data_IF_169631787141
#
_entry.id   IF_169631787141
#
_cell.length_a   1.000
_cell.length_b   1.000
_cell.length_c   1.000
_cell.angle_alpha   90.00
_cell.angle_beta   90.00
_cell.angle_gamma   90.00
#
_symmetry.space_group_name_H-M   'P 1'
#
loop_
_entity.id
_entity.type
_entity.pdbx_description
1 polymer ?
#
# COMPACT_ATOMS: atom_id res chain seq x y z
N UNK A 1 -13.38 1.57 -29.77
CA UNK A 1 -13.85 1.56 -29.13
C UNK A 1 -14.79 2.17 -28.23
N UNK A 2 -14.06 3.88 -28.42
CA UNK A 2 -14.22 4.85 -27.69
C UNK A 2 -16.24 5.55 -27.92
N UNK A 3 -16.50 4.99 -28.72
CA UNK A 3 -17.88 5.44 -28.71
C UNK A 3 -18.74 4.68 -28.37
N UNK A 4 -18.28 3.76 -27.55
CA UNK A 4 -19.03 2.82 -26.33
C UNK A 4 -19.14 3.05 -25.04
N UNK A 5 -18.14 4.01 -25.09
CA UNK A 5 -18.26 5.04 -23.67
C UNK A 5 -19.17 6.69 -23.93
N UNK A 6 -19.63 6.83 -24.99
CA UNK A 6 -20.43 8.33 -24.83
C UNK A 6 -21.90 7.75 -24.60
N UNK A 7 -22.37 8.87 -24.52
CA UNK A 7 -24.05 8.49 -24.05
C UNK A 7 -24.87 8.91 -25.67
N UNK A 8 -23.77 8.66 -26.91
CA UNK A 8 -24.21 8.72 -27.97
C UNK A 8 -25.12 10.10 -28.30
N UNK A 9 -24.92 10.64 -27.52
CA UNK A 9 -25.35 12.19 -27.53
C UNK A 9 -24.33 13.44 -28.08
N UNK A 10 -24.08 14.45 -29.38
CA UNK A 10 -23.26 14.82 -29.06
C UNK A 10 -21.77 13.75 -28.92
N UNK A 11 -22.05 13.06 -29.22
CA UNK A 11 -20.75 12.27 -29.30
C UNK A 11 -19.13 12.35 -29.84
N UNK A 12 -19.09 13.19 -30.46
CA UNK A 12 -18.36 13.36 -31.59
C UNK A 12 -16.92 14.35 -30.49
N UNK A 13 -17.72 15.36 -29.80
CA UNK A 13 -17.39 16.15 -28.26
C UNK A 13 -16.86 15.45 -27.09
N UNK A 14 -17.19 14.42 -26.83
CA UNK A 14 -17.33 13.40 -25.86
C UNK A 14 -16.08 12.34 -25.93
N UNK A 15 -15.84 11.95 -27.53
CA UNK A 15 -14.76 11.35 -28.08
C UNK A 15 -13.18 12.44 -27.82
N UNK A 16 -13.67 13.33 -28.43
CA UNK A 16 -12.42 14.21 -28.56
C UNK A 16 -12.02 15.37 -27.15
N UNK A 17 -12.98 14.52 -26.38
CA UNK A 17 -12.81 14.92 -24.86
C UNK A 17 -11.88 13.95 -24.46
N UNK A 18 -12.33 12.39 -24.64
CA UNK A 18 -11.61 11.17 -23.96
C UNK A 18 -10.22 11.26 -24.61
N UNK A 19 -10.26 11.26 -25.58
CA UNK A 19 -8.66 11.06 -26.60
C UNK A 19 -7.79 12.32 -25.76
N UNK A 20 -8.34 13.79 -25.94
CA UNK A 20 -7.47 14.70 -25.38
C UNK A 20 -6.98 14.59 -23.50
N UNK A 21 -7.84 13.73 -22.84
CA UNK A 21 -7.85 13.56 -21.39
C UNK A 21 -6.37 12.16 -21.60
N UNK A 22 -6.61 11.18 -22.52
CA UNK A 22 -5.79 10.12 -22.57
C UNK A 22 -4.29 10.37 -22.97
N UNK A 23 -4.16 11.55 -24.06
CA UNK A 23 -3.12 12.26 -24.45
C UNK A 23 -2.46 12.89 -23.20
N UNK A 24 -3.38 13.73 -22.73
CA UNK A 24 -2.59 14.29 -21.58
C UNK A 24 -1.68 13.63 -20.67
N UNK A 25 -2.61 12.91 -20.23
CA UNK A 25 -2.25 11.17 -19.35
C UNK A 25 -1.33 10.72 -19.70
N UNK A 26 -0.82 10.33 -20.82
CA UNK A 26 0.25 9.73 -21.15
C UNK A 26 1.73 10.37 -21.50
N UNK A 27 0.87 12.25 -21.90
CA UNK A 27 2.67 13.00 -22.04
C UNK A 27 2.71 13.41 -20.24
N UNK A 28 1.73 13.37 -19.59
CA UNK A 28 2.47 13.34 -17.74
C UNK A 28 3.05 11.94 -17.63
N UNK A 29 3.11 10.64 -17.77
CA UNK A 29 3.41 9.56 -17.71
C UNK A 29 4.68 9.35 -18.51
N UNK A 30 4.97 9.67 -19.83
CA UNK A 30 6.12 10.01 -20.09
C UNK A 30 7.37 11.11 -19.42
N UNK A 31 6.83 12.64 -19.04
CA UNK A 31 7.61 13.07 -18.49
C UNK A 31 7.75 13.23 -16.90
N UNK A 32 7.20 11.76 -16.50
CA UNK A 32 7.64 11.34 -15.10
C UNK A 32 8.83 10.33 -15.12
N UNK A 33 8.73 9.43 -16.17
CA UNK A 33 9.70 8.37 -16.57
C UNK A 33 10.72 9.40 -16.78
N UNK A 34 11.17 10.31 -17.56
CA UNK A 34 12.56 11.12 -18.12
C UNK A 34 12.66 11.72 -16.36
N UNK A 35 11.91 12.46 -16.04
CA UNK A 35 12.16 12.85 -14.73
C UNK A 35 12.72 12.12 -13.54
N UNK A 36 12.10 10.46 -13.45
CA UNK A 36 12.77 9.63 -12.57
C UNK A 36 13.93 9.30 -13.13
N UNK A 37 13.78 8.45 -14.63
CA UNK A 37 15.46 8.57 -15.35
C UNK A 37 16.44 9.97 -14.74
N UNK A 38 16.11 10.37 -14.80
CA UNK A 38 17.23 11.68 -14.58
C UNK A 38 17.66 11.88 -13.27
N UNK A 39 16.42 11.54 -12.36
CA UNK A 39 16.83 11.40 -10.14
C UNK A 39 17.87 10.16 -10.49
N UNK A 40 17.48 9.13 -11.33
CA UNK A 40 18.22 7.76 -11.00
C UNK A 40 19.44 8.09 -11.61
N UNK A 41 19.47 8.54 -12.80
CA UNK A 41 21.50 8.90 -12.97
C UNK A 41 22.01 9.56 -11.55
N UNK A 42 21.82 10.79 -11.42
CA UNK A 42 22.15 11.85 -10.39
C UNK A 42 22.23 11.25 -9.29
N UNK A 43 21.40 10.58 -8.29
CA UNK A 43 22.14 9.68 -7.49
C UNK A 43 23.06 8.67 -7.52
N UNK A 44 23.41 8.47 -9.11
CA UNK A 44 24.58 7.45 -8.91
C UNK A 44 25.72 8.15 -9.09
N UNK A 45 25.54 9.44 -9.62
CA UNK A 45 26.93 10.35 -9.48
C UNK A 45 27.29 11.02 -8.31
N UNK A 46 26.34 11.22 -7.76
CA UNK A 46 26.78 12.20 -6.06
C UNK A 46 26.74 11.06 -5.02
N UNK A 47 28.24 10.66 -4.92
CA UNK A 47 28.86 10.87 -3.76
C UNK A 47 29.16 11.54 -2.42
N UNK A 48 28.15 12.24 -2.72
CA UNK A 48 28.24 13.18 -1.78
C UNK A 48 27.29 12.46 -0.07
N UNK A 49 27.96 12.40 1.05
CA UNK A 49 27.66 12.63 2.62
C UNK A 49 26.54 13.46 3.11
N UNK A 50 25.86 13.91 1.92
CA UNK A 50 24.60 14.79 2.38
C UNK A 50 23.42 13.92 3.10
N UNK A 51 23.13 14.25 4.34
CA UNK A 51 22.54 13.80 5.13
C UNK A 51 20.82 13.81 4.54
N UNK A 52 19.99 12.81 4.40
CA UNK A 52 18.96 12.78 3.65
C UNK A 52 17.97 14.00 4.53
N UNK A 53 17.00 14.40 3.54
CA UNK A 53 16.41 15.61 4.74
C UNK A 53 15.69 14.69 5.69
N UNK A 54 15.60 15.25 6.51
CA UNK A 54 14.65 15.08 7.74
C UNK A 54 13.62 13.75 7.72
N UNK A 55 14.32 12.59 8.09
CA UNK A 55 13.53 11.27 7.98
C UNK A 55 11.79 11.43 8.52
N UNK A 56 10.93 11.70 8.24
CA UNK A 56 9.70 12.28 8.48
C UNK A 56 9.26 10.63 9.07
N UNK A 57 9.33 10.12 10.20
CA UNK A 57 9.32 9.03 10.58
C UNK A 57 7.90 8.27 9.96
N UNK A 58 8.10 7.01 8.97
CA UNK A 58 7.00 6.40 8.12
C UNK A 58 5.75 5.87 8.91
N UNK A 59 5.85 5.60 9.94
CA UNK A 59 5.51 5.36 11.24
C UNK A 59 4.93 6.33 12.83
N UNK A 60 4.03 6.81 12.87
CA UNK A 60 3.80 6.51 14.51
C UNK A 60 3.51 5.45 15.54
N UNK A 61 3.97 4.94 16.74
CA UNK A 61 4.05 4.26 17.95
C UNK A 61 4.41 4.52 18.72
N UNK A 62 3.14 4.48 19.85
CA UNK A 62 3.11 4.76 21.40
C UNK A 62 4.30 3.64 21.82
N UNK A 63 5.30 4.66 23.22
CA UNK A 63 6.07 3.84 23.82
C UNK A 63 5.55 3.26 25.12
N UNK A 64 4.19 2.99 25.53
CA UNK A 64 3.44 2.39 26.48
C UNK A 64 2.19 1.70 26.18
N UNK A 65 2.50 0.69 25.82
CA UNK A 65 1.80 -0.64 26.49
C UNK A 65 1.53 -1.87 26.86
N UNK A 66 0.40 -2.24 27.04
CA UNK A 66 0.05 -3.48 28.03
C UNK A 66 1.40 -4.55 28.07
N UNK A 67 1.73 -4.80 29.16
CA UNK A 67 3.04 -5.41 28.97
C UNK A 67 2.30 -6.77 29.47
N UNK A 68 3.28 -8.32 28.87
CA UNK A 68 2.74 -9.43 29.07
C UNK A 68 4.19 -10.00 28.72
N UNK A 69 4.10 -11.17 29.55
CA UNK A 69 5.14 -12.22 29.63
C UNK A 69 4.98 -13.31 28.63
N UNK A 70 6.08 -13.25 28.00
CA UNK A 70 6.03 -13.98 26.27
C UNK A 70 5.47 -15.58 26.51
N UNK A 71 6.44 -16.26 26.98
CA UNK A 71 6.23 -17.58 27.49
C UNK A 71 5.27 -17.74 28.25
N UNK A 72 4.76 -17.08 28.99
CA UNK A 72 3.57 -17.29 30.16
C UNK A 72 1.98 -17.30 28.99
N UNK A 73 2.38 -16.36 28.37
CA UNK A 73 1.37 -15.85 27.24
C UNK A 73 0.81 -17.12 26.39
N UNK A 74 2.31 -17.69 25.30
CA UNK A 74 2.22 -19.01 24.43
C UNK A 74 1.32 -19.92 25.50
N UNK A 75 1.79 -20.13 26.39
CA UNK A 75 1.39 -21.39 27.47
C UNK A 75 -0.10 -21.20 27.48
N UNK A 76 -0.71 -20.21 27.42
CA UNK A 76 -1.88 -20.28 27.82
C UNK A 76 -2.70 -20.19 26.28
N UNK A 77 -2.22 -19.81 25.57
CA UNK A 77 -2.84 -19.98 24.08
C UNK A 77 -2.30 -20.96 23.08
N UNK A 78 -1.21 -22.42 23.73
CA UNK A 78 -1.11 -23.75 22.93
C UNK A 78 -1.82 -24.05 22.44
N UNK A 79 -3.08 -24.22 22.37
CA UNK A 79 -3.76 -24.26 21.69
C UNK A 79 -4.70 -23.82 20.56
N UNK A 80 -4.35 -22.52 20.70
CA UNK A 80 -5.31 -21.09 19.88
C UNK A 80 -4.13 -22.00 18.41
N UNK A 81 -4.88 -22.10 17.42
CA UNK A 81 -4.00 -22.41 16.08
C UNK A 81 -2.85 -20.87 15.73
N UNK A 82 -3.88 -19.76 15.74
CA UNK A 82 -3.00 -18.35 15.92
C UNK A 82 -1.18 -18.30 16.26
N UNK A 83 -1.06 -19.37 17.36
CA UNK A 83 -0.09 -19.52 18.07
C UNK A 83 1.46 -20.36 17.81
N UNK A 84 0.40 -21.26 16.67
CA UNK A 84 1.27 -22.05 15.90
C UNK A 84 2.47 -21.41 15.40
N UNK A 85 3.63 -22.10 15.48
CA UNK A 85 5.07 -21.21 15.16
C UNK A 85 5.38 -20.03 15.46
N UNK A 86 4.51 -19.38 16.83
CA UNK A 86 4.80 -17.71 16.63
C UNK A 86 6.10 -18.07 17.06
N UNK A 87 6.74 -18.42 18.11
CA UNK A 87 7.94 -17.67 18.80
C UNK A 87 9.36 -17.83 17.72
N UNK A 88 9.23 -18.93 17.00
CA UNK A 88 9.80 -19.13 15.99
C UNK A 88 10.11 -18.05 14.95
N UNK A 89 8.46 -17.84 14.33
CA UNK A 89 8.20 -16.83 13.52
C UNK A 89 9.05 -15.41 13.95
N UNK A 90 8.35 -15.04 15.14
CA UNK A 90 9.16 -13.87 16.21
C UNK A 90 10.66 -13.78 15.90
N UNK A 91 11.27 -15.00 16.54
CA UNK A 91 12.53 -14.89 16.78
C UNK A 91 13.41 -14.46 15.01
N UNK A 92 12.81 -14.66 14.18
CA UNK A 92 13.39 -14.91 13.05
C UNK A 92 13.17 -13.95 12.45
N UNK A 93 11.79 -12.93 12.57
CA UNK A 93 11.76 -11.64 12.37
C UNK A 93 12.82 -10.65 13.63
N UNK A 94 12.76 -10.84 14.43
CA UNK A 94 13.99 -10.16 15.14
C UNK A 94 14.79 -10.42 14.79
N UNK A 95 15.63 -11.37 14.32
CA UNK A 95 17.08 -11.31 14.15
C UNK A 95 17.26 -10.62 12.65
N UNK A 96 16.37 -10.94 11.37
CA UNK A 96 16.12 -10.13 10.39
C UNK A 96 15.90 -8.94 10.42
N UNK A 97 15.66 -8.11 11.39
CA UNK A 97 15.42 -6.52 12.03
C UNK A 97 16.69 -6.29 12.53
N UNK A 98 17.47 -6.98 13.11
CA UNK A 98 18.70 -6.92 13.68
C UNK A 98 19.25 -6.52 12.50
N UNK A 99 19.94 -7.47 12.38
CA UNK A 99 21.19 -7.39 10.51
C UNK A 99 20.68 -6.58 9.75
N UNK A 100 19.51 -5.90 10.37
CA UNK A 100 18.80 -4.84 8.54
C UNK A 100 18.91 -5.41 7.64
N UNK A 101 18.94 -6.65 7.65
CA UNK A 101 18.30 -7.33 6.38
C UNK A 101 16.86 -6.91 5.96
N UNK A 102 16.08 -6.89 4.98
CA UNK A 102 15.19 -7.18 4.39
C UNK A 102 14.43 -8.13 4.81
N UNK A 103 13.08 -8.37 5.14
CA UNK A 103 12.53 -9.74 5.84
C UNK A 103 12.61 -11.07 4.99
N UNK A 104 13.02 -10.65 3.46
CA UNK A 104 12.70 -11.19 2.52
C UNK A 104 13.22 -12.26 1.64
N UNK A 105 15.08 -12.14 2.30
CA UNK A 105 15.86 -13.33 2.35
C UNK A 105 14.80 -14.62 2.68
N UNK A 106 14.26 -16.13 2.15
CA UNK A 106 14.05 -17.39 2.68
C UNK A 106 14.78 -17.21 3.62
N UNK A 107 15.11 -16.53 4.79
CA UNK A 107 16.08 -16.89 5.48
C UNK A 107 15.57 -17.89 6.98
N UNK A 108 15.97 -19.45 6.19
CA UNK A 108 16.49 -20.55 7.29
C UNK A 108 17.01 -20.33 8.17
N UNK A 109 17.04 -19.50 9.73
CA UNK A 109 17.73 -19.26 10.62
C UNK A 109 17.78 -20.43 11.39
N UNK A 110 19.12 -20.77 11.56
CA UNK A 110 19.60 -21.95 12.59
C UNK A 110 18.97 -21.54 14.06
N UNK A 111 18.84 -22.40 15.11
CA UNK A 111 18.82 -22.21 16.36
C UNK A 111 19.80 -21.92 16.82
N UNK A 112 21.14 -22.04 16.50
CA UNK A 112 22.25 -21.12 16.98
C UNK A 112 21.96 -19.71 16.61
N UNK A 113 21.79 -19.01 15.69
CA UNK A 113 21.63 -17.97 15.51
C UNK A 113 20.30 -17.27 16.25
N UNK A 114 19.36 -18.21 15.93
CA UNK A 114 17.86 -17.71 17.04
C UNK A 114 18.36 -17.07 18.21
N UNK A 115 19.40 -18.30 18.99
CA UNK A 115 19.79 -17.72 20.55
C UNK A 115 20.73 -16.62 20.56
N UNK A 116 20.84 -16.15 19.53
CA UNK A 116 21.95 -14.73 19.80
C UNK A 116 20.83 -13.56 19.77
N UNK A 117 20.02 -13.77 19.82
CA UNK A 117 18.31 -12.94 20.43
C UNK A 117 17.58 -13.20 21.31
N UNK A 118 17.87 -11.96 22.08
CA UNK A 118 17.37 -12.46 23.73
C UNK A 118 16.09 -11.37 23.99
N UNK A 119 15.22 -11.89 24.25
CA UNK A 119 13.86 -10.75 24.36
C UNK A 119 14.41 -10.29 26.10
N UNK A 120 14.27 -9.21 25.85
CA UNK A 120 14.90 -8.35 27.72
C UNK A 120 13.68 -8.63 28.79
N UNK A 121 13.80 -9.60 29.48
CA UNK A 121 12.61 -9.78 30.77
C UNK A 121 11.69 -10.51 30.48
N UNK A 122 11.46 -11.36 29.36
CA UNK A 122 10.71 -12.02 28.55
C UNK A 122 9.29 -11.17 28.39
N UNK A 123 8.94 -9.66 27.99
CA UNK A 123 8.30 -9.05 27.81
C UNK A 123 8.11 -8.27 26.80
N UNK A 124 6.55 -9.27 25.98
CA UNK A 124 6.31 -8.04 24.90
C UNK A 124 4.71 -7.08 25.29
N UNK A 125 5.30 -5.75 24.73
CA UNK A 125 4.12 -4.70 24.91
C UNK A 125 3.10 -4.96 23.83
N UNK A 126 1.98 -4.97 24.23
CA UNK A 126 0.93 -4.49 22.86
C UNK A 126 0.98 -3.24 22.95
N UNK A 127 0.39 -2.48 21.74
CA UNK A 127 -0.37 -0.97 21.84
C UNK A 127 -1.50 -1.76 20.85
N UNK A 128 -2.09 0.08 20.93
CA UNK A 128 -3.89 0.06 20.65
C UNK A 128 -3.43 0.62 19.58
N UNK A 129 -2.63 1.10 18.73
CA UNK A 129 -3.10 1.88 17.61
C UNK A 129 -1.37 1.92 16.64
N UNK A 130 -1.30 1.93 15.64
CA UNK A 130 -0.27 2.28 14.63
C UNK A 130 -1.02 3.47 13.77
N UNK A 131 0.00 4.57 13.57
CA UNK A 131 -0.27 5.86 12.42
C UNK A 131 0.43 5.21 11.74
N UNK A 132 0.59 5.21 10.48
CA UNK A 132 1.19 4.67 9.13
C UNK A 132 0.94 6.28 8.30
N UNK A 133 2.04 6.91 8.23
CA UNK A 133 2.42 8.23 7.11
C UNK A 133 2.78 7.75 5.90
N UNK A 134 1.69 8.99 5.06
CA UNK A 134 2.05 8.20 3.46
C UNK A 134 1.92 9.61 3.13
N UNK A 135 2.12 10.03 1.81
CA UNK A 135 2.49 11.04 1.03
C UNK A 135 0.89 10.55 0.12
N UNK A 136 -0.04 11.95 -0.25
CA UNK A 136 -1.19 12.15 -0.85
C UNK A 136 -0.24 12.62 -2.27
N UNK A 137 -1.28 12.25 -3.29
CA UNK A 137 -0.99 12.82 -4.80
C UNK A 137 -0.34 14.03 -4.61
N UNK A 138 -1.23 14.83 -3.75
CA UNK A 138 -1.21 16.31 -3.83
C UNK A 138 0.46 16.43 -3.56
N UNK A 139 1.56 15.45 -2.89
CA UNK A 139 2.37 15.56 -1.92
C UNK A 139 1.95 16.52 -0.54
N UNK A 140 0.79 15.90 -0.08
CA UNK A 140 0.80 16.41 1.30
C UNK A 140 0.74 14.67 2.08
N UNK A 141 1.43 15.28 3.65
CA UNK A 141 1.60 14.08 4.15
C UNK A 141 0.28 13.87 5.49
N UNK A 142 -0.61 12.85 5.18
CA UNK A 142 -1.27 12.42 5.60
C UNK A 142 -1.23 11.18 6.21
N UNK A 143 -1.88 10.55 7.36
CA UNK A 143 -1.58 9.20 8.24
C UNK A 143 -2.94 8.30 8.27
N UNK A 144 -2.71 7.00 8.15
CA UNK A 144 -3.59 5.93 8.41
C UNK A 144 -3.76 5.64 9.53
N UNK A 145 -4.82 5.54 10.50
CA UNK A 145 -5.00 5.25 11.87
C UNK A 145 -5.26 3.09 11.77
N UNK A 146 -4.19 2.56 11.98
CA UNK A 146 -4.47 1.22 11.82
C UNK A 146 -4.86 0.84 13.78
N UNK A 147 -5.84 -0.02 13.72
CA UNK A 147 -6.20 -0.48 14.90
C UNK A 147 -6.80 -1.81 15.10
N UNK A 148 -6.41 -2.93 15.20
CA UNK A 148 -6.65 -4.23 15.38
C UNK A 148 -7.76 -4.54 15.99
N UNK A 149 -8.47 -3.98 16.89
CA UNK A 149 -9.61 -3.96 17.93
C UNK A 149 -10.79 -3.24 16.74
N UNK A 150 -10.65 -2.82 15.62
CA UNK A 150 -11.55 -2.17 14.84
C UNK A 150 -11.74 -3.10 13.30
N UNK A 151 -12.98 -2.47 12.31
CA UNK A 151 -12.68 -2.61 11.08
C UNK A 151 -11.09 -2.19 10.15
N UNK A 152 -10.42 -0.89 11.22
CA UNK A 152 -9.81 -0.49 10.19
C UNK A 152 -8.30 -1.15 11.03
N UNK A 153 -7.93 -2.56 10.33
CA UNK A 153 -6.87 -3.30 10.37
C UNK A 153 -6.41 -3.74 9.61
N UNK A 154 -7.03 -3.41 8.33
CA UNK A 154 -6.18 -4.25 7.07
C UNK A 154 -5.48 -3.59 6.34
N UNK A 155 -4.26 -4.04 6.15
CA UNK A 155 -3.24 -2.97 5.44
C UNK A 155 -2.97 -3.92 3.95
N UNK A 156 -2.05 -3.07 2.95
CA UNK A 156 -1.32 -3.87 1.81
C UNK A 156 0.22 -2.88 2.37
N UNK A 157 0.97 -4.61 1.99
CA UNK A 157 2.67 -3.87 2.21
C UNK A 157 2.84 -4.44 0.13
N UNK A 158 3.99 -3.84 -0.16
CA UNK A 158 4.46 -4.17 -1.59
C UNK A 158 4.69 -5.59 -1.96
N UNK A 159 4.29 -6.42 -2.68
CA UNK A 159 4.45 -7.92 -3.12
C UNK A 159 6.00 -8.11 -3.20
N UNK A 160 6.50 -9.04 -3.10
CA UNK A 160 7.25 -9.71 -3.32
C UNK A 160 7.84 -10.34 -4.45
N UNK A 161 7.07 -10.74 -5.35
CA UNK A 161 6.82 -11.69 -6.35
C UNK A 161 7.94 -11.55 -7.38
N UNK A 162 8.71 -12.58 -7.22
CA UNK A 162 10.28 -12.73 -8.21
C UNK A 162 9.70 -12.57 -9.93
N UNK A 163 8.16 -13.11 -10.54
CA UNK A 163 7.56 -12.38 -11.45
C UNK A 163 7.29 -11.39 -11.91
N UNK A 164 8.23 -10.61 -12.90
CA UNK A 164 7.81 -9.27 -13.63
C UNK A 164 6.18 -8.76 -13.86
N UNK A 165 5.59 -9.76 -14.41
CA UNK A 165 4.42 -9.90 -14.75
C UNK A 165 3.33 -9.69 -13.93
N UNK A 166 3.42 -10.72 -12.99
CA UNK A 166 2.27 -10.96 -11.58
C UNK A 166 2.45 -9.71 -10.87
N UNK A 167 3.83 -9.08 -10.36
CA UNK A 167 4.27 -7.88 -9.74
C UNK A 167 3.48 -6.75 -10.63
N UNK A 168 3.27 -6.77 -11.54
CA UNK A 168 2.21 -5.82 -12.13
C UNK A 168 1.13 -5.82 -12.20
N UNK A 169 0.41 -6.70 -12.43
CA UNK A 169 -0.84 -7.65 -12.14
C UNK A 169 -1.75 -6.85 -10.55
N UNK A 170 -0.58 -7.25 -9.54
CA UNK A 170 -0.32 -7.60 -8.45
C UNK A 170 0.36 -6.45 -7.43
N UNK A 171 0.74 -5.54 -7.37
CA UNK A 171 1.59 -4.82 -6.72
C UNK A 171 2.15 -4.86 -4.86
N UNK A 172 1.01 -5.37 -4.32
CA UNK A 172 0.84 -5.72 -2.96
C UNK A 172 -0.09 -6.97 -2.50
N UNK A 173 0.96 -7.08 -1.23
CA UNK A 173 0.17 -8.24 -0.87
C UNK A 173 -0.53 -7.26 0.47
N UNK A 174 -1.44 -8.10 1.13
CA UNK A 174 -2.77 -7.86 1.47
C UNK A 174 -2.75 -8.70 3.31
N UNK A 175 -2.74 -7.85 3.94
CA UNK A 175 -2.63 -8.84 5.55
C UNK A 175 -3.62 -7.78 6.34
N UNK A 176 -4.30 -8.73 7.30
CA UNK A 176 -4.74 -7.93 8.80
C UNK A 176 -4.11 -7.86 9.87
N UNK A 177 -4.18 -6.93 10.53
CA UNK A 177 -3.30 -6.85 11.60
C UNK A 177 -4.01 -7.26 12.85
N UNK A 178 -3.36 -8.35 13.64
CA UNK A 178 -3.97 -8.94 14.47
C UNK A 178 -3.82 -8.04 15.88
N UNK A 179 -2.26 -8.09 16.13
CA UNK A 179 -1.80 -7.11 17.10
C UNK A 179 -0.79 -5.72 16.86
N UNK A 180 -0.51 -4.91 17.17
CA UNK A 180 0.71 -4.40 17.41
C UNK A 180 1.52 -4.32 18.16
N UNK A 181 2.61 -4.38 18.19
CA UNK A 181 3.55 -4.80 19.15
C UNK A 181 5.33 -4.28 19.88
N UNK A 182 5.86 -3.98 20.20
CA UNK A 182 7.15 -3.85 20.34
C UNK A 182 7.80 -4.22 21.93
N UNK A 183 9.13 -4.52 21.61
CA UNK A 183 9.79 -5.35 22.68
C UNK A 183 11.69 -4.76 22.48
N UNK A 184 12.19 -5.25 23.56
CA UNK A 184 13.51 -4.96 23.98
C UNK A 184 14.21 -5.87 23.52
N UNK A 185 15.17 -6.02 22.57
CA UNK A 185 16.08 -6.89 22.20
C UNK A 185 17.60 -6.78 22.65
N UNK A 186 17.92 -7.67 23.19
CA UNK A 186 19.79 -7.92 23.11
C UNK A 186 20.09 -8.65 22.08
N UNK A 187 20.99 -8.51 21.51
CA UNK A 187 21.36 -8.80 20.30
C UNK A 187 22.74 -9.09 20.34
N UNK A 188 23.60 -10.00 20.34
CA UNK A 188 25.17 -10.95 20.44
C UNK A 188 25.61 -10.28 21.71
N UNK A 189 26.52 -9.12 21.32
CA UNK A 189 27.11 -8.12 22.68
C UNK A 189 26.71 -7.42 22.83
N UNK A 190 25.69 -6.63 22.12
CA UNK A 190 25.49 -5.27 22.78
C UNK A 190 25.43 -4.77 23.61
N UNK A 191 25.55 -3.83 24.24
CA UNK A 191 25.75 -3.59 25.65
C UNK A 191 24.14 -2.69 26.28
N UNK A 192 23.32 -2.24 24.90
CA UNK A 192 22.15 -1.76 25.14
C UNK A 192 20.80 -2.61 24.40
N UNK A 193 19.84 -2.53 25.30
CA UNK A 193 19.01 -3.34 24.44
C UNK A 193 18.31 -2.35 23.42
N UNK A 194 18.12 -2.93 22.46
CA UNK A 194 16.76 -1.72 21.38
C UNK A 194 15.70 -2.05 21.25
N UNK A 195 15.32 -1.35 21.05
CA UNK A 195 13.71 -1.42 20.84
C UNK A 195 13.27 -1.62 19.50
N UNK A 196 12.52 -2.38 19.02
CA UNK A 196 12.10 -3.28 17.82
C UNK A 196 10.54 -3.87 17.79
N UNK A 197 9.84 -2.59 17.37
CA UNK A 197 8.56 -2.48 16.63
C UNK A 197 8.16 -3.24 15.96
N UNK A 198 7.02 -3.98 15.64
CA UNK A 198 6.64 -5.26 14.59
C UNK A 198 5.01 -5.35 14.45
N UNK A 199 4.33 -5.63 14.00
CA UNK A 199 3.09 -6.30 13.68
C UNK A 199 3.09 -7.71 13.38
N UNK A 200 1.96 -8.52 14.31
CA UNK A 200 1.53 -10.02 14.15
C UNK A 200 0.35 -9.77 12.82
N UNK A 201 0.42 -10.31 12.17
CA UNK A 201 -0.42 -9.91 10.75
C UNK A 201 -1.12 -11.31 10.26
N UNK A 202 -2.06 -11.65 10.21
CA UNK A 202 -2.91 -12.93 9.31
C UNK A 202 -3.18 -12.37 7.38
N UNK A 203 -2.56 -13.22 6.91
CA UNK A 203 -1.86 -12.91 5.39
C UNK A 203 -3.48 -13.28 5.03
N UNK A 204 -3.50 -12.69 3.78
CA UNK A 204 -5.21 -12.80 2.20
C UNK A 204 -3.89 -13.43 1.77
N UNK A 205 -4.23 -14.53 0.92
CA UNK A 205 -3.72 -15.06 -0.59
C UNK A 205 -4.46 -14.87 -1.46
N UNK A 206 -3.79 -14.97 -3.16
CA UNK A 206 -5.20 -14.43 -4.14
C UNK A 206 -5.89 -15.48 -4.35
N UNK A 207 -6.96 -15.29 -4.71
CA UNK A 207 -8.17 -16.06 -5.42
C UNK A 207 -7.59 -16.61 -6.71
N UNK A 208 -6.61 -17.72 -7.27
CA UNK A 208 -6.19 -17.88 -9.03
C UNK A 208 -7.27 -18.21 -9.83
N UNK A 209 -8.49 -18.65 -9.26
CA UNK A 209 -9.35 -19.03 -10.08
C UNK A 209 -10.86 -17.56 -10.26
N UNK A 210 -10.06 -16.43 -10.27
CA UNK A 210 -10.89 -15.27 -10.12
C UNK A 210 -10.40 -14.27 -11.38
N UNK A 211 -10.99 -14.06 -12.47
CA UNK A 211 -10.01 -13.05 -13.34
C UNK A 211 -10.63 -11.70 -12.67
N UNK A 212 -9.99 -10.70 -12.26
CA UNK A 212 -9.59 -9.35 -11.98
C UNK A 212 -8.99 -8.48 -13.03
N UNK A 213 -9.44 -7.00 -12.86
CA UNK A 213 -8.76 -6.26 -13.82
C UNK A 213 -9.40 -5.27 -14.17
N UNK A 214 -8.49 -4.74 -15.53
CA UNK A 214 -9.53 -3.63 -16.04
C UNK A 214 -10.40 -4.19 -17.26
N UNK A 215 -9.35 -5.02 -17.95
CA UNK A 215 -10.05 -5.59 -18.80
C UNK A 215 -11.62 -6.88 -18.83
N UNK A 216 -11.58 -7.09 -17.30
CA UNK A 216 -12.54 -7.80 -16.72
C UNK A 216 -13.45 -6.91 -15.95
N UNK A 217 -12.86 -5.95 -15.97
CA UNK A 217 -13.78 -4.63 -15.11
C UNK A 217 -13.99 -5.41 -13.35
N UNK A 218 -13.54 -6.17 -13.20
CA UNK A 218 -13.25 -6.92 -11.82
C UNK A 218 -12.67 -6.37 -10.77
N UNK A 219 -12.67 -6.77 -9.89
CA UNK A 219 -11.71 -6.26 -8.47
C UNK A 219 -11.13 -7.67 -8.27
N UNK A 220 -9.83 -7.25 -7.65
CA UNK A 220 -9.03 -8.16 -7.37
C UNK A 220 -9.68 -8.99 -5.90
N UNK A 221 -9.56 -10.38 -5.69
CA UNK A 221 -10.35 -11.03 -5.27
C UNK A 221 -9.27 -12.14 -4.40
N UNK A 222 -9.49 -11.59 -3.21
CA UNK A 222 -8.55 -12.68 -2.16
C UNK A 222 -9.10 -13.14 -0.89
N UNK A 223 -8.50 -13.88 -0.17
CA UNK A 223 -8.87 -14.68 1.17
C UNK A 223 -7.92 -14.99 1.95
N UNK A 224 -8.10 -15.45 3.22
CA UNK A 224 -7.14 -15.98 3.74
C UNK A 224 -6.39 -16.70 3.52
N UNK A 225 -5.12 -16.77 3.42
CA UNK A 225 -4.41 -17.78 3.28
C UNK A 225 -4.78 -19.06 4.50
N UNK A 226 -4.78 -20.31 4.43
CA UNK A 226 -5.00 -21.06 5.26
C UNK A 226 -3.52 -22.27 5.31
N UNK A 227 -3.53 -23.38 6.21
CA UNK A 227 -2.33 -24.55 6.29
C UNK A 227 -2.62 -24.98 5.30
N UNK A 228 -3.43 -25.43 4.38
CA UNK A 228 -3.70 -26.25 2.97
C UNK A 228 -2.73 -25.07 1.82
N UNK A 229 -2.52 -24.38 1.75
CA UNK A 229 -2.02 -23.08 0.81
C UNK A 229 -0.44 -23.94 0.51
N UNK A 230 0.30 -24.24 1.74
CA UNK A 230 1.57 -24.43 1.97
C UNK A 230 2.46 -23.52 2.42
N UNK A 231 1.73 -22.40 3.01
CA UNK A 231 2.47 -21.42 3.55
C UNK A 231 1.79 -21.23 4.81
N UNK A 232 2.35 -20.39 5.36
CA UNK A 232 2.13 -19.92 6.94
C UNK A 232 1.29 -18.95 7.52
N UNK A 233 -0.08 -19.26 7.57
CA UNK A 233 -1.14 -18.05 7.39
C UNK A 233 -0.45 -16.68 8.67
N UNK A 234 0.40 -16.63 9.01
CA UNK A 234 0.45 -15.98 10.31
C UNK A 234 1.95 -15.59 9.81
N UNK A 235 2.40 -14.27 9.76
CA UNK A 235 3.33 -13.32 9.77
C UNK A 235 3.73 -12.43 10.75
N UNK A 236 5.13 -11.84 10.62
CA UNK A 236 5.59 -10.46 11.41
C UNK A 236 6.12 -9.77 10.59
N UNK A 237 5.76 -8.44 10.39
CA UNK A 237 5.87 -7.51 9.31
C UNK A 237 6.77 -6.09 9.98
N UNK A 238 7.94 -5.26 9.70
CA UNK A 238 7.89 -4.12 9.90
C UNK A 238 6.90 -3.14 10.04
N UNK A 239 6.50 -2.45 11.27
CA UNK A 239 5.44 -0.98 10.30
C UNK A 239 5.94 -0.54 9.30
N UNK A 240 7.37 -0.40 9.20
CA UNK A 240 8.20 0.58 8.36
C UNK A 240 7.78 -0.06 6.73
N UNK A 241 7.18 -1.31 6.24
CA UNK A 241 7.06 -2.07 5.17
C UNK A 241 5.55 -1.86 4.84
N UNK A 242 4.47 -1.27 5.64
CA UNK A 242 3.40 -0.81 5.44
C UNK A 242 3.19 0.22 4.55
N UNK A 243 2.58 0.21 3.42
CA UNK A 243 2.35 1.16 2.53
C UNK A 243 1.06 2.13 2.90
N UNK A 244 -0.20 1.23 3.28
CA UNK A 244 -1.48 1.83 3.09
C UNK A 244 -1.94 0.84 4.14
N UNK A 245 -3.14 1.94 4.59
CA UNK A 245 -4.44 0.70 5.08
C UNK A 245 -5.14 0.46 4.04
N UNK A 246 -6.11 -0.69 3.99
CA UNK A 246 -6.59 -0.66 2.76
C UNK A 246 -8.62 -1.03 3.18
N UNK A 247 -9.39 -1.07 2.31
CA UNK A 247 -10.27 -1.19 2.53
C UNK A 247 -10.57 -2.34 1.48
N UNK A 248 -11.33 -2.69 2.62
CA UNK A 248 -11.64 -4.52 1.78
C UNK A 248 -13.26 -5.13 2.03
N UNK A 249 -13.74 -5.23 1.07
CA UNK A 249 -15.13 -5.45 0.64
C UNK A 249 -15.52 -6.93 1.06
N UNK A 250 -16.41 -7.20 2.03
CA UNK A 250 -16.51 -8.69 2.51
C UNK A 250 -17.54 -9.15 1.28
N UNK A 251 -17.05 -10.49 0.35
CA UNK A 251 -17.95 -11.25 -0.39
C UNK A 251 -19.13 -11.53 -0.34
N UNK A 252 -20.20 -11.12 0.13
CA UNK A 252 -21.42 -11.07 0.96
C UNK A 252 -22.23 -12.50 0.11
N UNK A 253 -21.81 -13.19 -1.25
CA UNK A 253 -22.66 -13.68 -1.66
C UNK A 253 -22.04 -15.28 -1.09
N UNK A 254 -20.54 -15.23 -1.18
CA UNK A 254 -19.55 -16.39 -0.51
C UNK A 254 -20.16 -16.63 1.22
N UNK A 255 -20.66 -15.52 1.70
CA UNK A 255 -20.97 -15.75 3.03
C UNK A 255 -19.95 -15.87 4.16
N UNK A 256 -19.69 -16.53 5.22
CA UNK A 256 -19.19 -17.05 6.30
C UNK A 256 -18.73 -18.20 6.55
N UNK A 257 -17.43 -18.78 7.14
CA UNK A 257 -16.99 -20.26 7.41
C UNK A 257 -16.15 -19.94 8.70
N UNK A 258 -16.09 -21.32 8.69
CA UNK A 258 -15.43 -21.42 10.20
C UNK A 258 -14.24 -22.81 9.38
N UNK A 259 -14.06 -22.66 8.44
CA UNK A 259 -12.59 -23.05 7.65
C UNK A 259 -11.71 -22.72 7.84
N UNK A 260 -11.56 -21.56 7.18
CA UNK A 260 -10.17 -20.89 7.04
C UNK A 260 -9.44 -20.58 8.65
N UNK A 261 -9.59 -20.79 9.72
CA UNK A 261 -9.03 -21.31 10.66
C UNK A 261 -9.71 -22.01 12.04
N UNK A 262 -9.40 -23.06 12.61
CA UNK A 262 -9.96 -23.26 13.90
C UNK A 262 -10.59 -22.29 14.82
N UNK A 263 -11.07 -22.38 15.94
CA UNK A 263 -11.31 -21.85 16.86
C UNK A 263 -10.07 -21.26 17.66
N UNK A 264 -9.91 -19.75 17.11
CA UNK A 264 -8.87 -18.99 17.88
C UNK A 264 -9.59 -17.55 18.68
N UNK A 265 -9.16 -17.13 19.32
CA UNK A 265 -9.91 -16.17 20.64
C UNK A 265 -8.68 -14.68 19.78
N UNK A 266 -7.39 -14.96 19.18
CA UNK A 266 -6.77 -14.27 19.06
C UNK A 266 -6.91 -13.64 17.49
N UNK A 267 -6.92 -14.33 16.58
CA UNK A 267 -6.72 -13.59 14.87
C UNK A 267 -7.96 -13.68 14.24
N UNK A 268 -9.45 -14.09 15.05
CA UNK A 268 -10.78 -13.71 14.96
C UNK A 268 -11.20 -12.22 15.04
N UNK A 269 -12.32 -11.75 14.01
CA UNK A 269 -12.86 -10.17 14.65
C UNK A 269 -13.31 -10.45 16.03
N UNK A 270 -12.80 -9.02 16.96
CA UNK A 270 -13.07 -9.45 17.92
C UNK A 270 -14.41 -8.42 18.34
N UNK A 271 -15.30 -9.78 18.03
CA UNK A 271 -16.60 -9.12 18.03
C UNK A 271 -17.06 -10.79 18.85
N UNK A 272 -17.90 -10.34 20.24
CA UNK A 272 -18.23 -11.34 21.41
C UNK A 272 -19.45 -12.58 20.47
N UNK A 273 -19.03 -14.12 20.28
CA UNK A 273 -19.70 -14.34 19.95
C UNK A 273 -19.51 -15.35 18.29
N UNK A 274 -18.44 -13.97 17.84
CA UNK A 274 -17.98 -14.02 16.00
C UNK A 274 -17.22 -15.41 15.96
N UNK A 275 -17.48 -16.43 15.66
CA UNK A 275 -16.75 -17.63 14.98
C UNK A 275 -16.42 -17.75 13.47
N UNK A 276 -17.15 -16.94 13.13
CA UNK A 276 -16.83 -17.20 11.52
C UNK A 276 -16.11 -15.78 10.69
N UNK A 277 -15.29 -15.90 9.71
CA UNK A 277 -14.43 -15.32 9.07
C UNK A 277 -15.42 -15.44 7.84
N UNK A 278 -15.31 -13.96 6.72
CA UNK A 278 -15.64 -13.80 5.52
C UNK A 278 -14.69 -14.93 4.57
N UNK A 279 -15.28 -15.52 3.91
CA UNK A 279 -14.99 -16.91 3.01
C UNK A 279 -13.92 -15.58 1.91
N UNK A 280 -13.93 -14.88 1.93
CA UNK A 280 -13.49 -14.19 0.54
C UNK A 280 -13.61 -12.72 0.72
N UNK A 281 -13.01 -11.67 -0.23
CA UNK A 281 -12.96 -10.21 -0.13
C UNK A 281 -12.25 -9.62 -1.18
N UNK A 282 -13.29 -8.47 -1.58
CA UNK A 282 -12.83 -7.70 -2.70
C UNK A 282 -11.76 -6.69 -2.13
N UNK A 283 -11.07 -6.22 -2.80
CA UNK A 283 -9.46 -5.33 -2.41
C UNK A 283 -10.45 -3.92 -3.17
N UNK A 284 -11.44 -2.54 -2.42
CA UNK A 284 -11.64 -1.82 -3.24
C UNK A 284 -10.51 -0.57 -3.01
N UNK A 285 -9.82 -0.79 -4.36
CA UNK A 285 -8.36 0.51 -5.26
C UNK A 285 -9.19 1.55 -5.28
N UNK A 286 -10.40 1.76 -5.13
CA UNK A 286 -11.50 2.99 -5.53
C UNK A 286 -11.92 3.82 -4.31
N UNK A 287 -11.28 2.86 -3.31
CA UNK A 287 -11.80 3.63 -1.81
C UNK A 287 -11.50 5.07 -1.71
N UNK A 288 -10.60 5.61 -2.43
CA UNK A 288 -10.30 6.99 -2.30
C UNK A 288 -8.96 7.15 -3.69
N UNK A 289 -8.36 8.42 -4.02
CA UNK A 289 -7.89 9.02 -5.22
C UNK A 289 -6.27 8.18 -5.10
N UNK A 290 -5.86 8.55 -3.74
CA UNK A 290 -4.42 7.97 -3.32
C UNK A 290 -4.37 6.51 -3.38
N UNK A 291 -4.74 5.39 -3.13
CA UNK A 291 -4.85 4.21 -3.11
C UNK A 291 -5.33 3.67 -4.48
N UNK A 292 -6.03 4.43 -5.41
CA UNK A 292 -6.21 4.05 -6.58
C UNK A 292 -4.62 4.25 -7.54
N UNK A 293 -4.46 5.61 -7.01
CA UNK A 293 -2.92 5.91 -8.09
C UNK A 293 -1.85 4.80 -6.99
N UNK A 294 -1.89 4.33 -6.54
CA UNK A 294 -1.10 3.36 -5.60
C UNK A 294 -0.64 1.71 -6.40
N UNK A 295 -2.88 1.56 -7.29
CA UNK A 295 -2.40 0.56 -7.81
C UNK A 295 -2.29 0.70 -9.22
N UNK A 296 -2.56 1.78 -9.79
CA UNK A 296 -1.99 2.23 -11.16
C UNK A 296 -0.55 2.37 -11.33
N UNK A 297 0.17 2.59 -10.68
CA UNK A 297 1.51 3.03 -10.58
C UNK A 297 1.81 4.58 -10.44
N UNK A 298 0.84 5.42 -10.17
CA UNK A 298 1.21 6.82 -10.24
C UNK A 298 1.48 7.30 -9.09
N UNK A 299 1.22 6.45 -8.41
CA UNK A 299 1.20 7.13 -6.52
C UNK A 299 2.52 7.94 -6.03
N UNK A 300 2.68 8.71 -5.13
CA UNK A 300 4.05 9.36 -4.67
C UNK A 300 4.55 8.47 -3.35
N UNK A 301 5.97 8.09 -3.67
CA UNK A 301 6.32 7.54 -2.87
C UNK A 301 6.66 5.95 -3.51
N UNK A 302 6.70 5.33 -4.66
CA UNK A 302 6.87 4.59 -5.60
C UNK A 302 7.88 4.13 -6.25
N UNK A 303 8.98 4.37 -5.09
CA UNK A 303 10.51 4.33 -5.99
C UNK A 303 10.57 2.77 -6.56
N UNK A 304 10.26 1.86 -6.04
CA UNK A 304 10.72 0.38 -6.31
C UNK A 304 9.59 -0.21 -7.21
N UNK A 305 8.63 0.25 -7.61
CA UNK A 305 7.36 -0.62 -8.19
C UNK A 305 6.69 0.33 -9.62
N UNK A 306 7.39 1.60 -9.57
CA UNK A 306 6.98 2.82 -10.49
C UNK A 306 7.20 2.23 -11.93
N UNK A 307 8.29 1.18 -12.82
CA UNK A 307 8.57 0.46 -13.69
C UNK A 307 7.50 0.04 -14.32
N UNK A 308 7.09 -1.05 -13.38
CA UNK A 308 6.03 -1.98 -13.41
C UNK A 308 4.61 -2.03 -13.70
N UNK A 309 3.89 -1.41 -12.89
CA UNK A 309 2.18 -0.94 -12.91
C UNK A 309 2.00 -0.33 -13.99
N UNK A 310 2.60 0.77 -14.02
CA UNK A 310 2.11 1.88 -15.24
C UNK A 310 1.89 1.07 -16.81
N UNK A 311 2.76 -0.30 -17.06
CA UNK A 311 2.67 -0.68 -18.04
C UNK A 311 1.35 -1.30 -18.59
N UNK A 312 0.41 -1.51 -17.40
CA UNK A 312 -0.44 -2.29 -17.74
C UNK A 312 -2.04 -1.62 -17.66
N UNK A 313 -1.71 -0.65 -17.73
CA UNK A 313 -3.01 0.76 -17.97
C UNK A 313 -2.84 1.41 -18.92
N UNK A 314 -2.00 1.24 -19.81
CA UNK A 314 -2.04 2.12 -21.63
C UNK A 314 -2.65 0.43 -21.93
N UNK A 315 -3.60 1.03 -22.64
CA UNK A 315 -4.23 -0.26 -24.09
C UNK A 315 -3.76 -0.42 -24.92
N UNK A 316 -4.02 -1.92 -25.25
CA UNK A 316 -3.00 -3.23 -26.23
C UNK A 316 -2.47 -2.07 -27.42
N UNK A 317 -2.95 -1.35 -28.02
CA UNK A 317 -3.09 -0.28 -29.24
C UNK A 317 -1.71 0.58 -28.60
N UNK A 318 -1.03 0.48 -27.96
CA UNK A 318 0.08 1.18 -27.37
C UNK A 318 1.60 0.90 -27.69
N UNK A 319 1.53 -0.15 -27.50
CA UNK A 319 2.79 -1.26 -27.76
C UNK A 319 3.48 -0.61 -28.76
N UNK A 320 2.98 -0.31 -30.14
CA UNK A 320 3.78 0.26 -31.03
C UNK A 320 4.83 1.42 -31.15
N UNK A 321 4.04 2.06 -30.48
CA UNK A 321 4.63 3.57 -29.94
C UNK A 321 6.27 3.63 -28.84
N UNK A 322 5.82 3.18 -28.02
CA UNK A 322 6.81 2.91 -26.69
C UNK A 322 7.48 1.71 -27.28
N UNK A 323 8.80 2.22 -27.73
CA UNK A 323 10.09 1.42 -27.65
C UNK A 323 10.52 0.52 -26.86
N UNK A 324 9.59 -0.55 -26.20
CA UNK A 324 10.02 -1.12 -25.31
C UNK A 324 11.19 -1.68 -25.53
N UNK A 325 12.55 -2.16 -25.14
CA UNK A 325 13.42 -3.14 -25.36
C UNK A 325 13.06 -4.23 -24.27
N UNK A 326 13.12 -5.38 -24.51
CA UNK A 326 12.67 -6.11 -24.11
C UNK A 326 14.64 -6.31 -23.32
N UNK A 327 13.98 -7.15 -21.95
CA UNK A 327 15.08 -7.40 -20.80
C UNK A 327 16.28 -8.23 -21.68
N UNK A 328 16.30 -8.64 -22.76
CA UNK A 328 17.30 -10.03 -23.25
C UNK A 328 18.66 -9.31 -23.92
N UNK A 329 18.88 -7.72 -24.07
CA UNK A 329 19.96 -7.15 -24.56
C UNK A 329 20.42 -5.93 -24.06
N UNK A 330 20.85 -6.45 -22.52
CA UNK A 330 21.90 -5.34 -21.76
C UNK A 330 22.97 -6.07 -22.01
N UNK A 331 23.53 -6.61 -23.29
CA UNK A 331 24.84 -6.56 -23.43
C UNK A 331 25.31 -6.23 -25.09
N UNK A 332 26.92 -5.32 -24.97
CA UNK A 332 26.83 -4.18 -26.34
C UNK A 332 25.80 -3.73 -26.94
N UNK A 333 26.70 -2.37 -26.62
CA UNK A 333 27.17 -1.83 -27.88
C UNK A 333 28.02 -0.44 -27.19
N UNK A 334 29.81 -0.77 -27.67
CA UNK A 334 30.38 0.48 -27.36
C UNK A 334 30.20 1.47 -28.71
N UNK A 335 30.40 2.83 -28.40
CA UNK A 335 30.68 3.55 -29.40
C UNK A 335 30.02 3.77 -30.52
N UNK A 336 29.60 4.80 -30.98
CA UNK A 336 29.32 5.64 -32.03
C UNK A 336 28.27 7.19 -31.90
N UNK A 337 29.48 8.50 -32.01
CA UNK A 337 28.57 9.84 -32.29
C UNK A 337 28.28 9.78 -33.64
N UNK A 338 27.43 10.12 -33.88
CA UNK A 338 27.05 11.49 -34.93
C UNK A 338 26.34 12.43 -34.20
N UNK A 339 26.50 13.78 -34.28
CA UNK A 339 26.13 14.97 -34.36
C UNK A 339 24.85 15.36 -35.68
N UNK A 340 23.46 15.61 -35.53
CA UNK A 340 23.73 17.33 -35.87
C UNK A 340 22.43 17.59 -35.19
N UNK A 341 22.36 19.30 -35.70
CA UNK A 341 21.30 20.21 -35.04
C UNK A 341 19.87 20.41 -35.67
N UNK A 342 18.96 20.57 -35.50
CA UNK A 342 18.63 22.10 -35.47
C UNK A 342 17.24 22.04 -34.53
N UNK A 343 17.26 23.82 -34.17
CA UNK A 343 16.43 24.58 -33.71
C UNK A 343 15.48 24.94 -34.52
N UNK A 344 13.78 25.53 -34.12
CA UNK A 344 13.05 26.40 -34.26
C UNK A 344 12.22 27.18 -33.44
N UNK A 345 12.25 28.43 -33.16
CA UNK A 345 11.95 28.91 -32.64
C UNK A 345 10.86 29.27 -32.30
N UNK A 346 10.18 29.53 -31.52
CA UNK A 346 8.43 31.02 -30.86
C UNK A 346 7.86 31.22 -31.58
N UNK A 347 6.65 31.00 -31.41
CA UNK A 347 5.62 32.12 -31.49
C UNK A 347 5.15 32.14 -30.48
N UNK A 348 5.23 33.71 -29.50
CA UNK A 348 4.50 34.73 -28.24
C UNK A 348 3.27 34.64 -29.13
N UNK A 349 2.02 34.49 -28.75
CA UNK A 349 0.63 35.32 -28.78
C UNK A 349 -0.17 35.74 -27.43
N UNK A 350 0.41 36.73 -27.08
CA UNK A 350 0.07 37.59 -25.78
C UNK A 350 -0.85 38.73 -26.37
N UNK A 351 -2.13 38.53 -26.27
CA UNK A 351 -3.15 39.61 -26.42
C UNK A 351 -4.32 39.82 -25.75
N UNK A 352 -5.27 40.47 -25.01
CA UNK A 352 -5.29 41.54 -24.41
C UNK A 352 -6.47 41.88 -23.35
N UNK A 353 -6.08 42.18 -21.92
CA UNK A 353 -7.35 42.88 -21.12
C UNK A 353 -7.50 44.14 -21.77
N UNK A 354 -9.03 44.30 -21.74
CA UNK A 354 -9.90 45.80 -21.52
C UNK A 354 -11.26 45.55 -20.97
N UNK A 355 -12.21 46.03 -20.44
CA UNK A 355 -11.80 46.81 -19.44
C UNK A 355 -13.27 47.76 -19.13
N UNK A 356 -13.60 47.91 -17.66
CA UNK A 356 -14.67 48.62 -16.87
C UNK A 356 -15.93 48.98 -16.98
N UNK A 357 -16.80 48.58 -16.20
CA UNK A 357 -16.90 49.68 -14.65
C UNK A 357 -18.03 49.23 -14.16
N UNK A 358 -18.66 49.88 -13.34
CA UNK A 358 -18.37 50.29 -11.99
C UNK A 358 -19.36 50.48 -11.31
N UNK A 359 -19.06 50.47 -9.49
CA UNK A 359 -19.77 51.31 -8.82
C UNK A 359 -21.48 50.06 -8.36
N UNK A 360 -21.60 50.21 -6.88
CA UNK A 360 -22.83 49.87 -6.23
C UNK A 360 -22.63 49.45 -5.07
N UNK A 361 -22.17 50.20 -3.61
CA UNK A 361 -21.90 50.04 -2.15
C UNK A 361 -23.24 49.87 -1.81
N UNK A 362 -23.66 48.91 -0.90
CA UNK A 362 -23.81 49.18 0.51
C UNK A 362 -25.31 48.05 0.66
N UNK A 363 -25.18 47.83 1.92
CA UNK A 363 -25.97 47.75 3.51
C UNK A 363 -26.85 46.45 3.61
N UNK A 364 -26.38 45.74 4.80
CA UNK A 364 -26.74 45.08 5.85
C UNK A 364 -28.51 45.00 5.35
N UNK A 365 -28.98 43.87 5.61
CA UNK A 365 -30.39 43.89 6.88
C UNK A 365 -30.49 42.26 7.58
N UNK A 366 -30.22 42.78 8.66
CA UNK A 366 -30.88 41.50 9.56
C UNK A 366 -32.09 41.47 9.74
N UNK A 367 -32.48 39.71 10.23
CA UNK A 367 -33.66 39.45 10.79
C UNK A 367 -33.78 37.89 10.26
N UNK A 368 -33.57 36.95 11.34
CA UNK A 368 -34.28 37.16 12.35
C UNK A 368 -35.89 36.17 12.39
N UNK A 369 -35.85 34.51 12.99
CA UNK A 369 -36.63 33.54 13.74
C UNK A 369 -37.56 33.75 12.35
N UNK A 370 -37.90 31.82 13.01
CA UNK A 370 -38.38 31.09 13.40
C UNK A 370 -38.30 29.36 13.02
N UNK A 371 -38.37 28.99 14.20
CA UNK A 371 -38.61 27.14 14.35
C UNK A 371 -39.71 26.91 13.95
N UNK A 372 -39.98 25.89 13.84
CA UNK A 372 -40.90 25.37 13.31
C UNK A 372 -40.18 23.48 13.19
N UNK A 373 -40.56 23.06 15.10
CA UNK A 373 -40.64 21.47 15.04
C UNK A 373 -42.22 20.70 14.24
N UNK A 374 -41.20 20.18 13.19
CA UNK A 374 -42.62 18.61 13.09
C UNK A 374 -42.18 17.29 13.62
N UNK A 375 -42.81 16.75 15.40
CA UNK A 375 -42.61 15.77 15.64
C UNK A 375 -43.31 14.44 14.51
N UNK A 376 -42.84 13.74 14.24
CA UNK A 376 -43.90 12.87 13.62
C UNK A 376 -43.75 10.78 14.43
N UNK A 377 -44.41 10.95 15.41
CA UNK A 377 -44.72 9.76 15.63
C UNK A 377 -45.47 9.04 15.79
N UNK A 378 -46.02 7.57 15.05
CA UNK A 378 -46.52 6.46 14.88
C UNK A 378 -47.53 6.56 13.38
N UNK A 379 -47.15 5.57 12.52
CA UNK A 379 -47.71 4.61 11.94
C UNK A 379 -47.11 3.37 11.72
#
# INVERSE_FOLDING_TARGET
>A
MNFLRTNKVKYVKQLTNVERRQTNLDRIDDRIKEALSHVYQESQESNSDDDPPDRVSRYHMGCKGIAFHLHRWLHQHRFDPATKNFYVLLLDHLLARMMGRDPDDELVFSDEERRSVVIRNDRIYQLKRLQNHYTTYDLQQKYDSINPTSSNSDIMVLSQDSDPEQCRLCPFWYARVICVFHTEVHWKNDPYPRRVDFLWVRWFGRDTNHAFGDDTCRLEHIRFVTEEDGSDPFGFIDPSSVVRAVHLIPCFHSGRTQVLLGASALARVKEPGCVLDWESFYVNKFADRDLFMHHRGGGVGHTTTFNSTLANHVPDGFHRAAGVMSSENIFKYENGVPDNLESEDDLDDSEMLDGSGADGCAADSSTAGSDVDIDISEY
#
